data_IF_655890093790
#
_entry.id   IF_655890093790
#
_cell.length_a   1.000
_cell.length_b   1.000
_cell.length_c   1.000
_cell.angle_alpha   90.00
_cell.angle_beta   90.00
_cell.angle_gamma   90.00
#
_symmetry.space_group_name_H-M   'P 1'
#
loop_
_entity.id
_entity.type
_entity.pdbx_description
1 polymer ?
#
# COMPACT_ATOMS: atom_id res chain seq x y z
N UNK A 1 -5.34 11.99 -21.13
CA UNK A 1 -4.44 11.23 -19.86
C UNK A 1 -4.00 9.75 -21.11
N UNK A 2 -2.53 9.86 -21.32
CA UNK A 2 -1.91 8.46 -22.07
C UNK A 2 -2.22 7.61 -20.67
N UNK A 3 -2.25 6.49 -20.95
CA UNK A 3 -1.96 4.77 -20.61
C UNK A 3 -0.67 4.55 -21.07
N UNK A 4 0.15 4.57 -19.60
CA UNK A 4 1.58 4.21 -19.53
C UNK A 4 1.24 2.34 -19.89
N UNK A 5 1.36 2.13 -21.12
CA UNK A 5 1.59 0.39 -21.85
C UNK A 5 2.69 -0.39 -20.81
N UNK A 6 1.73 -1.67 -20.11
CA UNK A 6 2.18 -2.25 -19.55
C UNK A 6 3.62 -3.04 -20.39
N UNK A 7 4.76 -2.53 -19.53
CA UNK A 7 6.32 -3.35 -20.05
C UNK A 7 5.88 -4.70 -19.60
N UNK A 8 6.19 -5.76 -20.19
CA UNK A 8 6.47 -6.87 -19.66
C UNK A 8 8.12 -6.82 -18.73
N UNK A 9 8.31 -7.50 -17.67
CA UNK A 9 9.33 -7.11 -17.12
C UNK A 9 10.94 -7.31 -17.19
N UNK A 10 11.46 -6.16 -18.05
CA UNK A 10 12.31 -6.03 -18.83
C UNK A 10 13.21 -4.51 -18.26
N UNK A 11 14.37 -4.40 -17.71
CA UNK A 11 15.45 -3.94 -17.27
C UNK A 11 14.77 -2.59 -17.09
N UNK A 12 14.16 -2.14 -16.00
CA UNK A 12 14.30 -0.59 -15.72
C UNK A 12 15.86 0.08 -15.94
N UNK A 13 15.82 0.95 -16.67
CA UNK A 13 17.23 1.95 -16.58
C UNK A 13 17.94 2.25 -15.44
N UNK A 14 19.14 1.53 -15.40
CA UNK A 14 19.89 2.06 -14.38
C UNK A 14 19.46 3.05 -13.29
N UNK A 15 19.28 4.64 -14.11
CA UNK A 15 18.91 5.55 -13.56
C UNK A 15 17.44 5.61 -12.94
N UNK A 16 16.71 5.06 -13.42
CA UNK A 16 15.19 5.07 -12.75
C UNK A 16 15.25 3.95 -10.87
N UNK A 17 16.20 2.80 -11.59
CA UNK A 17 16.32 2.21 -10.07
C UNK A 17 17.25 2.50 -9.16
N UNK A 18 18.19 4.13 -9.40
CA UNK A 18 18.82 4.87 -8.42
C UNK A 18 17.30 5.57 -8.12
N UNK A 19 17.31 6.39 -8.79
CA UNK A 19 15.93 7.00 -8.35
C UNK A 19 15.14 6.91 -7.29
N UNK A 20 14.17 5.26 -7.78
CA UNK A 20 13.50 4.33 -7.23
C UNK A 20 14.38 3.64 -5.69
N UNK A 21 15.70 4.21 -5.63
CA UNK A 21 16.41 3.29 -4.54
C UNK A 21 15.93 4.93 -3.30
N UNK A 22 16.63 5.66 -3.90
CA UNK A 22 16.36 6.89 -3.51
C UNK A 22 15.07 7.17 -2.46
N UNK A 23 14.11 7.05 -3.61
CA UNK A 23 12.76 7.55 -3.25
C UNK A 23 11.98 6.27 -2.22
N UNK A 24 12.14 4.92 -2.27
CA UNK A 24 12.14 3.89 -1.35
C UNK A 24 12.64 4.23 0.02
N UNK A 25 13.86 4.65 0.63
CA UNK A 25 14.49 5.00 1.90
C UNK A 25 13.83 6.38 2.31
N UNK A 26 13.79 7.43 1.43
CA UNK A 26 12.63 8.30 1.58
C UNK A 26 11.51 8.06 2.83
N UNK A 27 10.90 7.21 1.50
CA UNK A 27 9.24 6.41 1.91
C UNK A 27 9.35 5.81 3.24
N UNK A 28 10.51 5.17 2.82
CA UNK A 28 10.29 3.92 4.61
C UNK A 28 11.15 4.93 5.75
N UNK A 29 11.36 5.93 5.60
CA UNK A 29 11.92 6.76 6.70
C UNK A 29 10.48 6.90 7.53
N UNK A 30 9.92 7.95 6.26
CA UNK A 30 8.24 8.71 6.58
C UNK A 30 7.61 7.31 7.07
N UNK A 31 7.37 6.13 6.72
CA UNK A 31 6.28 5.08 7.20
C UNK A 31 6.95 4.74 8.54
N UNK A 32 8.29 4.46 8.89
CA UNK A 32 8.98 4.11 10.29
C UNK A 32 8.78 5.43 11.32
N UNK A 33 8.59 6.75 10.67
CA UNK A 33 7.81 7.75 11.38
C UNK A 33 6.51 7.74 11.83
N UNK A 34 6.05 7.23 11.05
CA UNK A 34 4.36 7.32 11.12
C UNK A 34 3.73 5.93 11.98
N UNK A 35 4.60 4.92 12.18
CA UNK A 35 4.71 3.90 13.36
C UNK A 35 5.19 4.43 14.64
N UNK A 36 5.31 5.76 14.72
CA UNK A 36 5.80 6.11 15.94
C UNK A 36 4.71 7.61 16.65
N UNK A 37 3.95 7.72 15.51
CA UNK A 37 3.04 9.30 15.66
C UNK A 37 2.09 8.70 15.80
N UNK A 38 0.93 9.53 16.30
CA UNK A 38 -0.76 8.99 16.63
C UNK A 38 -0.90 8.52 15.16
N UNK A 39 -1.57 7.65 15.57
CA UNK A 39 -2.16 6.93 14.34
C UNK A 39 -3.06 7.72 13.48
N UNK A 40 -2.76 7.71 12.23
CA UNK A 40 -3.79 8.82 10.88
C UNK A 40 -3.98 7.92 10.10
N UNK A 41 -5.09 7.03 9.88
CA UNK A 41 -5.49 6.27 8.76
C UNK A 41 -4.80 6.71 7.21
N UNK A 42 -5.51 7.85 6.75
CA UNK A 42 -5.21 8.64 5.56
C UNK A 42 -3.64 8.56 5.47
N UNK A 43 -2.83 9.28 6.47
CA UNK A 43 -1.56 9.27 6.04
C UNK A 43 -0.95 8.30 6.25
N UNK A 44 -1.35 6.97 6.70
CA UNK A 44 -0.83 5.54 6.76
C UNK A 44 -0.59 5.55 5.18
N UNK A 45 -2.02 4.95 4.76
CA UNK A 45 -2.62 5.31 3.57
C UNK A 45 -1.55 5.48 2.26
N UNK A 46 -1.82 7.08 2.74
CA UNK A 46 -0.92 7.59 1.74
C UNK A 46 0.64 7.17 1.48
N UNK A 47 1.17 7.00 2.19
CA UNK A 47 2.76 6.26 2.82
C UNK A 47 2.45 4.90 1.50
N UNK A 48 1.62 4.24 1.94
CA UNK A 48 1.45 2.92 1.40
C UNK A 48 1.24 2.95 0.09
N UNK A 49 0.92 4.12 -0.36
CA UNK A 49 0.31 4.43 -1.56
C UNK A 49 1.93 4.79 -2.57
N UNK A 50 2.63 5.42 -1.71
CA UNK A 50 4.03 5.83 -2.44
C UNK A 50 5.11 4.99 -2.61
N UNK A 51 4.42 3.96 -1.28
CA UNK A 51 5.67 2.98 -1.31
C UNK A 51 5.32 1.52 -2.24
N UNK A 52 4.66 1.18 -3.14
CA UNK A 52 4.30 0.37 -3.89
C UNK A 52 5.10 0.36 -5.01
N UNK A 53 5.01 1.87 -6.01
CA UNK A 53 5.63 1.23 -7.08
C UNK A 53 7.62 1.26 -6.85
N UNK A 54 8.47 2.26 -5.94
CA UNK A 54 9.41 2.14 -5.34
C UNK A 54 10.28 0.83 -4.92
N UNK A 55 9.37 -0.12 -4.09
CA UNK A 55 9.47 -1.25 -3.88
C UNK A 55 9.08 -2.09 -5.37
N UNK A 56 8.63 -2.22 -6.29
CA UNK A 56 7.94 -2.89 -7.27
C UNK A 56 9.33 -3.06 -8.37
N UNK A 57 9.97 -1.57 -8.22
CA UNK A 57 11.14 -0.96 -8.85
C UNK A 57 12.60 -1.85 -8.45
N UNK A 58 12.79 -1.64 -7.28
CA UNK A 58 13.88 -2.03 -6.81
C UNK A 58 13.99 -3.44 -6.31
N UNK A 59 12.63 -4.10 -5.90
CA UNK A 59 12.60 -5.58 -5.43
C UNK A 59 12.03 -6.39 -6.50
N UNK A 60 11.56 -5.98 -7.38
CA UNK A 60 10.55 -6.93 -8.27
C UNK A 60 9.07 -7.73 -7.21
N UNK A 61 8.70 -8.62 -7.73
CA UNK A 61 7.81 -9.32 -7.14
C UNK A 61 7.78 -9.18 -5.42
N UNK A 62 9.50 -9.37 -4.89
CA UNK A 62 9.27 -9.34 -3.80
C UNK A 62 8.84 -7.56 -2.95
N UNK A 63 8.86 -6.64 -4.01
CA UNK A 63 8.43 -5.38 -3.17
C UNK A 63 6.96 -5.54 -2.94
N UNK A 64 5.71 -6.68 -3.66
CA UNK A 64 4.60 -6.63 -3.35
C UNK A 64 4.79 -7.22 -2.28
N UNK A 65 5.54 -8.28 -1.82
CA UNK A 65 4.91 -9.05 -0.46
C UNK A 65 5.66 -7.79 0.37
N UNK A 66 6.45 -7.09 0.60
CA UNK A 66 6.91 -6.22 1.70
C UNK A 66 5.75 -5.19 1.90
N UNK A 67 5.21 -4.61 0.57
CA UNK A 67 3.77 -4.20 0.86
C UNK A 67 3.03 -4.41 1.55
N UNK A 68 2.60 -5.94 1.33
CA UNK A 68 0.90 -6.34 1.58
C UNK A 68 1.43 -6.74 3.48
N UNK A 69 2.43 -6.72 3.64
CA UNK A 69 3.07 -6.83 5.00
C UNK A 69 2.64 -5.64 6.03
N UNK A 70 2.86 -4.58 5.19
CA UNK A 70 2.86 -3.63 5.81
C UNK A 70 1.18 -2.79 5.83
N UNK A 71 0.52 -3.62 4.65
CA UNK A 71 -0.97 -3.69 4.89
C UNK A 71 -1.46 -4.39 5.75
N UNK A 72 -0.83 -5.47 6.03
CA UNK A 72 -1.83 -6.47 7.17
C UNK A 72 -1.45 -5.70 8.48
N UNK A 73 -0.03 -5.09 8.96
CA UNK A 73 0.62 -4.10 9.43
C UNK A 73 -0.38 -3.11 10.15
N UNK A 74 -0.82 -2.37 9.54
CA UNK A 74 -1.59 -1.12 9.58
C UNK A 74 -3.27 -2.03 9.88
N UNK A 75 -3.54 -2.69 8.80
CA UNK A 75 -4.72 -3.72 9.67
C UNK A 75 -4.53 -4.01 10.94
N UNK A 76 -3.84 -4.11 11.55
CA UNK A 76 -3.13 -4.68 13.02
C UNK A 76 -3.64 -3.46 13.77
N UNK A 77 -3.10 -2.63 13.67
CA UNK A 77 -3.29 -1.33 14.31
C UNK A 77 -4.71 -0.57 14.13
N UNK A 78 -5.21 -0.70 13.25
CA UNK A 78 -6.99 -0.22 13.53
C UNK A 78 -7.83 -1.19 14.13
N UNK A 79 -7.18 -2.63 13.72
CA UNK A 79 -8.37 -3.72 15.09
C UNK A 79 -7.85 -3.05 16.08
N UNK A 80 -6.63 -2.82 17.19
CA UNK A 80 -6.15 -2.45 18.26
C UNK A 80 -6.93 -1.25 18.75
N UNK A 81 -6.99 -0.29 17.58
CA UNK A 81 -7.86 0.84 18.00
C UNK A 81 -9.41 0.47 18.51
N UNK A 82 -9.59 0.11 17.29
CA UNK A 82 -11.33 -0.15 17.67
C UNK A 82 -11.81 -0.73 19.03
N UNK A 83 -10.58 -2.11 19.43
CA UNK A 83 -11.08 -2.23 20.69
C UNK A 83 -10.54 -2.08 21.75
N UNK A 84 -9.95 -0.63 21.45
CA UNK A 84 -9.38 0.22 22.25
C UNK A 84 -10.45 1.09 22.65
N UNK A 85 -11.78 0.87 22.21
CA UNK A 85 -13.21 1.93 22.43
C UNK A 85 -12.90 2.60 21.45
N UNK A 86 -11.99 2.85 20.22
CA UNK A 86 -12.30 4.17 19.20
C UNK A 86 -12.20 3.94 17.67
N UNK A 87 -13.48 4.10 18.07
CA UNK A 87 -13.62 3.45 16.29
C UNK A 87 -13.28 3.98 15.00
N UNK A 88 -13.34 3.75 13.68
CA UNK A 88 -13.72 4.49 12.63
C UNK A 88 -14.26 5.32 12.19
N UNK A 89 -13.66 6.88 11.89
CA UNK A 89 -14.15 7.68 11.54
C UNK A 89 -15.06 8.13 10.10
N UNK A 90 -15.97 8.27 9.98
CA UNK A 90 -16.86 8.20 8.86
C UNK A 90 -15.86 8.70 7.39
N UNK A 91 -14.58 9.87 7.14
CA UNK A 91 -13.60 9.58 7.17
C UNK A 91 -13.23 8.53 6.17
N UNK A 92 -12.39 8.24 7.52
CA UNK A 92 -11.54 6.78 7.13
C UNK A 92 -12.14 5.44 6.64
N UNK A 93 -13.31 5.35 7.01
CA UNK A 93 -14.10 4.43 6.48
C UNK A 93 -14.09 4.65 4.67
N UNK A 94 -14.62 5.90 4.51
CA UNK A 94 -14.15 6.54 3.22
C UNK A 94 -12.98 6.04 2.45
N UNK A 95 -12.38 6.60 3.07
CA UNK A 95 -10.49 6.10 2.31
C UNK A 95 -10.23 5.15 2.34
N UNK A 96 -10.47 4.09 3.51
CA UNK A 96 -10.22 2.57 3.46
C UNK A 96 -10.84 1.73 2.42
N UNK A 97 -11.77 1.98 2.10
CA UNK A 97 -13.34 1.72 0.78
C UNK A 97 -12.50 1.93 -0.02
N UNK A 98 -12.62 2.96 -0.47
CA UNK A 98 -12.01 3.18 -1.66
C UNK A 98 -10.41 3.12 -1.90
N UNK A 99 -9.92 2.75 -0.94
CA UNK A 99 -8.34 2.45 -1.31
C UNK A 99 -8.39 0.73 -2.09
N UNK A 100 -8.88 0.50 -0.78
CA UNK A 100 -9.36 -1.40 -1.08
C UNK A 100 -9.67 -1.40 -2.57
N UNK A 101 -10.98 -0.36 -2.75
CA UNK A 101 -11.69 -0.59 -3.98
C UNK A 101 -10.87 -0.75 -5.14
N UNK A 102 -9.81 0.73 -5.32
CA UNK A 102 -8.90 1.06 -6.40
C UNK A 102 -7.77 -0.08 -6.53
N UNK A 103 -7.02 -0.31 -5.64
CA UNK A 103 -6.47 -1.56 -5.69
C UNK A 103 -6.42 -2.92 -6.00
N UNK A 104 -7.08 -3.36 -5.66
CA UNK A 104 -8.21 -4.49 -6.46
C UNK A 104 -8.69 -4.59 -7.96
N UNK A 105 -8.75 -2.92 -7.97
CA UNK A 105 -9.64 -3.29 -9.59
C UNK A 105 -7.63 -3.27 -10.51
N UNK A 106 -6.57 -2.52 -10.13
CA UNK A 106 -5.32 -3.01 -10.96
C UNK A 106 -5.51 -4.26 -10.99
N UNK A 107 -4.94 -4.77 -12.55
CA UNK A 107 -4.97 -5.91 -13.15
C UNK A 107 -3.42 -5.45 -13.85
N UNK A 108 -2.67 -6.28 -14.08
CA UNK A 108 -1.21 -6.50 -15.10
C UNK A 108 -0.11 -5.56 -14.33
N UNK A 109 0.89 -5.83 -15.28
CA UNK A 109 2.01 -5.26 -14.87
C UNK A 109 2.75 -5.93 -13.20
N UNK A 110 4.17 -4.89 -12.78
CA UNK A 110 4.99 -5.74 -11.67
C UNK A 110 4.43 -5.49 -10.19
N UNK A 111 2.85 -4.50 -10.50
CA UNK A 111 2.03 -4.09 -9.31
C UNK A 111 0.72 -4.81 -9.29
N UNK A 112 0.72 -6.34 -10.00
CA UNK A 112 -0.37 -6.85 -10.47
C UNK A 112 -1.00 -7.56 -8.90
N UNK A 113 -1.92 -6.74 -8.41
CA UNK A 113 -3.02 -6.91 -7.35
C UNK A 113 -3.95 -8.48 -7.83
N UNK A 114 -3.87 -9.34 -9.03
CA UNK A 114 -4.49 -9.87 -9.27
C UNK A 114 -4.35 -11.50 -8.91
N UNK A 115 -3.13 -11.87 -7.89
CA UNK A 115 -2.90 -12.62 -7.24
C UNK A 115 -4.06 -13.07 -5.88
N UNK A 116 -4.14 -14.25 -5.56
CA UNK A 116 -5.73 -14.34 -4.54
C UNK A 116 -4.82 -13.56 -3.11
N UNK A 117 -3.89 -14.00 -2.75
CA UNK A 117 -3.07 -13.22 -1.67
C UNK A 117 -3.78 -11.83 -1.43
N UNK A 118 -3.08 -11.14 -2.38
CA UNK A 118 -3.12 -9.66 -1.97
C UNK A 118 -4.54 -8.80 -2.71
N UNK A 119 -5.64 -9.96 -3.20
CA UNK A 119 -7.24 -10.04 -3.13
C UNK A 119 -7.49 -10.33 -1.74
N UNK A 120 -7.00 -11.09 -1.17
CA UNK A 120 -7.87 -11.45 0.32
C UNK A 120 -7.52 -10.12 1.29
N UNK A 121 -5.88 -9.94 1.45
CA UNK A 121 -5.57 -8.59 2.05
C UNK A 121 -6.62 -7.47 2.10
N UNK A 122 -6.52 -7.07 0.39
CA UNK A 122 -7.83 -5.75 0.01
C UNK A 122 -8.99 -6.01 0.83
N UNK A 123 -9.72 -6.98 0.44
CA UNK A 123 -10.77 -7.42 0.97
C UNK A 123 -11.40 -7.27 2.27
N UNK A 124 -9.83 -7.65 3.09
CA UNK A 124 -9.97 -7.62 4.55
C UNK A 124 -10.03 -6.44 4.94
N UNK A 125 -9.36 -5.42 4.40
CA UNK A 125 -9.28 -4.02 4.26
C UNK A 125 -10.63 -2.71 4.33
N UNK A 126 -10.97 -3.77 3.25
CA UNK A 126 -12.67 -2.99 3.00
C UNK A 126 -13.28 -3.54 4.21
N UNK A 127 -13.58 -4.37 4.44
CA UNK A 127 -14.59 -5.29 5.48
C UNK A 127 -14.19 -4.48 6.95
N UNK A 128 -12.83 -4.34 7.54
CA UNK A 128 -12.68 -3.67 8.66
C UNK A 128 -13.35 -1.73 8.13
N UNK A 129 -13.59 -1.17 7.07
CA UNK A 129 -13.89 -0.19 7.13
C UNK A 129 -15.54 -0.20 7.46
N UNK A 130 -16.39 -1.53 7.58
CA UNK A 130 -17.79 -1.97 7.96
C UNK A 130 -17.67 -1.36 9.59
N UNK A 131 -16.47 -2.37 10.45
CA UNK A 131 -17.03 -1.78 11.39
C UNK A 131 -16.17 -0.54 12.34
#
# INVERSE_FOLDING_TARGET
MMFSSSRPMGHYPAAQVKMATMTLATVQMELARQKKMPFSAEAYLDVLNRLLEPLAIVQGPMGLRTWLSEVQYFMGLMQQRSFSGRPLMPRERQVLTWYSTQWRALRGGPCDMGRPEAQIVLMSLGELARF
#
